data_IF_973295114870
#
_entry.id   IF_973295114870
#
_cell.length_a   1.000
_cell.length_b   1.000
_cell.length_c   1.000
_cell.angle_alpha   90.00
_cell.angle_beta   90.00
_cell.angle_gamma   90.00
#
_symmetry.space_group_name_H-M   'P 1'
#
loop_
_entity.id
_entity.type
_entity.pdbx_description
1 polymer ?
#
# COMPACT_ATOMS: atom_id res chain seq x y z
N UNK A 1 -16.45 -1.49 1.58
CA UNK A 1 -17.13 -2.00 -0.17
C UNK A 1 -16.30 -3.42 -0.39
N UNK A 2 -15.87 -3.85 0.37
CA UNK A 2 -15.29 -5.17 -0.19
C UNK A 2 -15.91 -6.16 0.34
N UNK A 3 -16.26 -7.84 -0.31
CA UNK A 3 -16.97 -8.53 -0.33
C UNK A 3 -15.82 -8.88 0.98
N UNK A 4 -17.08 -8.83 2.49
CA UNK A 4 -15.68 -9.46 3.18
C UNK A 4 -15.96 -11.17 3.42
N UNK A 5 -15.18 -11.92 3.42
CA UNK A 5 -15.22 -13.46 2.91
C UNK A 5 -15.31 -13.91 4.32
N UNK A 6 -15.81 -15.26 4.01
CA UNK A 6 -15.43 -16.18 5.60
C UNK A 6 -13.84 -16.34 6.37
N UNK A 7 -12.86 -16.01 5.17
CA UNK A 7 -11.30 -15.89 5.65
C UNK A 7 -11.33 -14.79 7.06
N UNK A 8 -11.22 -13.36 6.40
CA UNK A 8 -11.63 -12.14 7.19
C UNK A 8 -12.59 -12.28 8.26
N UNK A 9 -13.43 -13.40 8.68
CA UNK A 9 -14.35 -13.24 9.80
C UNK A 9 -13.29 -13.82 11.25
N UNK A 10 -12.88 -14.75 10.29
CA UNK A 10 -11.73 -15.79 11.10
C UNK A 10 -10.86 -15.24 12.21
N UNK A 11 -10.14 -14.59 11.16
CA UNK A 11 -9.15 -13.49 11.56
C UNK A 11 -9.68 -12.60 12.63
N UNK A 12 -10.80 -12.05 12.23
CA UNK A 12 -11.19 -10.91 13.45
C UNK A 12 -11.37 -11.61 14.49
N UNK A 13 -12.18 -12.54 14.69
CA UNK A 13 -12.57 -12.99 16.07
C UNK A 13 -10.79 -13.23 17.17
N UNK A 14 -10.13 -13.97 16.06
CA UNK A 14 -8.60 -14.08 16.68
C UNK A 14 -7.97 -13.15 16.86
N UNK A 15 -8.17 -11.60 15.91
CA UNK A 15 -7.19 -10.43 16.32
C UNK A 15 -7.89 -9.87 17.57
N UNK A 16 -9.37 -10.00 17.75
CA UNK A 16 -10.15 -8.98 19.06
C UNK A 16 -9.21 -9.71 20.07
N UNK A 17 -9.93 -10.96 20.35
CA UNK A 17 -8.66 -11.56 21.70
C UNK A 17 -7.68 -11.20 22.12
N UNK A 18 -6.73 -11.22 21.03
CA UNK A 18 -5.28 -10.95 20.84
C UNK A 18 -5.37 -9.00 21.03
N UNK A 19 -6.13 -8.42 20.78
CA UNK A 19 -5.92 -7.26 21.21
C UNK A 19 -6.61 -6.68 22.43
N UNK A 20 -7.76 -7.56 23.16
CA UNK A 20 -7.52 -7.70 24.67
C UNK A 20 -6.92 -8.13 25.28
N UNK A 21 -5.67 -9.30 25.37
CA UNK A 21 -4.54 -9.64 25.99
C UNK A 21 -3.59 -7.89 25.92
N UNK A 22 -3.43 -7.21 24.32
CA UNK A 22 -2.74 -5.94 24.30
C UNK A 22 -3.09 -5.01 25.29
N UNK A 23 -4.65 -4.89 25.24
CA UNK A 23 -5.40 -4.16 26.57
C UNK A 23 -4.83 -3.58 27.63
N UNK A 24 -3.89 -5.06 28.25
CA UNK A 24 -3.93 -4.95 29.32
C UNK A 24 -2.15 -4.21 30.09
N UNK A 25 -1.87 -3.59 28.30
CA UNK A 25 -0.03 -3.30 28.64
C UNK A 25 -0.45 -1.43 27.81
N UNK A 26 -1.42 -1.60 26.95
CA UNK A 26 -1.11 -0.20 26.18
C UNK A 26 -3.05 -0.10 26.28
N UNK A 27 -3.36 1.55 26.19
CA UNK A 27 -4.72 1.45 25.56
C UNK A 27 -4.32 2.19 24.41
N UNK A 28 -5.12 1.89 23.19
CA UNK A 28 -5.61 2.31 21.64
C UNK A 28 -6.83 2.46 21.11
N UNK A 29 -6.71 2.80 20.00
CA UNK A 29 -8.05 2.89 18.88
C UNK A 29 -7.59 2.07 17.99
N UNK A 30 -7.98 0.88 17.88
CA UNK A 30 -7.79 0.22 16.72
C UNK A 30 -9.07 0.73 15.98
N UNK A 31 -8.28 0.56 14.16
CA UNK A 31 -8.91 1.18 12.76
C UNK A 31 -8.75 0.09 11.95
N UNK A 32 -9.70 -1.01 11.41
CA UNK A 32 -9.98 -1.79 10.57
C UNK A 32 -11.02 -2.10 9.90
N UNK A 33 -10.72 -2.82 8.68
CA UNK A 33 -11.90 -3.20 7.75
C UNK A 33 -12.74 -4.17 8.48
N UNK A 34 -14.32 -3.75 8.66
CA UNK A 34 -15.03 -4.84 9.03
C UNK A 34 -15.40 -5.04 10.88
N UNK A 35 -14.10 -4.26 11.01
CA UNK A 35 -14.48 -4.19 13.11
C UNK A 35 -15.20 -2.98 13.39
N UNK A 36 -16.24 -3.16 14.23
CA UNK A 36 -17.16 -2.26 14.90
C UNK A 36 -18.41 -1.76 13.58
N UNK A 37 -18.80 -0.71 14.50
CA UNK A 37 -20.22 -0.27 13.25
C UNK A 37 -18.84 0.55 12.07
N UNK A 38 -17.98 1.25 12.29
CA UNK A 38 -17.22 2.20 11.75
C UNK A 38 -16.18 2.24 11.12
N UNK A 39 -15.38 0.83 11.38
CA UNK A 39 -14.47 0.37 11.36
C UNK A 39 -13.33 0.62 13.00
N UNK A 40 -13.56 1.31 13.61
CA UNK A 40 -13.21 2.00 14.75
C UNK A 40 -14.03 1.20 16.31
N UNK A 41 -12.85 0.71 16.92
CA UNK A 41 -12.68 -0.17 18.26
C UNK A 41 -11.83 0.29 19.41
N UNK A 42 -12.07 0.77 20.52
CA UNK A 42 -10.87 0.96 21.43
C UNK A 42 -10.95 0.44 22.40
N UNK A 43 -9.46 0.00 22.74
CA UNK A 43 -9.11 -0.89 24.21
C UNK A 43 -8.33 0.04 25.14
N UNK A 44 -8.63 -0.72 26.16
CA UNK A 44 -9.88 -1.25 26.72
C UNK A 44 -10.99 -0.62 26.56
N UNK A 45 -12.30 -1.32 26.78
CA UNK A 45 -13.65 -0.99 26.39
C UNK A 45 -14.17 0.43 27.13
N UNK A 46 -13.69 0.55 27.86
CA UNK A 46 -14.21 1.67 28.94
C UNK A 46 -12.88 2.54 29.00
N UNK A 47 -12.05 2.85 28.23
CA UNK A 47 -11.31 3.92 27.43
C UNK A 47 -12.22 5.27 26.53
N UNK A 48 -11.93 5.95 26.69
CA UNK A 48 -12.36 6.97 25.94
C UNK A 48 -11.16 6.91 24.61
N UNK A 49 -11.80 6.89 23.66
CA UNK A 49 -10.98 7.40 21.96
C UNK A 49 -9.80 8.12 22.24
N UNK A 50 -9.74 9.63 22.81
CA UNK A 50 -9.06 11.13 22.46
C UNK A 50 -8.06 10.45 23.97
N UNK A 51 -8.15 9.67 24.90
CA UNK A 51 -7.04 9.47 25.97
C UNK A 51 -6.58 8.42 25.66
N UNK A 52 -6.85 7.26 24.80
CA UNK A 52 -5.72 6.20 24.23
C UNK A 52 -4.73 6.41 24.17
N UNK A 53 -3.74 5.66 24.62
CA UNK A 53 -2.07 5.92 24.16
C UNK A 53 -1.77 5.91 22.08
N UNK A 54 -2.51 5.31 21.87
CA UNK A 54 -2.24 4.42 20.56
C UNK A 54 -3.20 4.51 19.54
N UNK A 55 -2.63 4.60 18.53
CA UNK A 55 -3.88 4.20 17.55
C UNK A 55 -3.05 3.29 16.42
N UNK A 56 -3.39 2.35 16.19
CA UNK A 56 -3.32 0.72 15.78
C UNK A 56 -3.74 0.87 14.22
N UNK A 57 -3.60 0.79 13.21
CA UNK A 57 -4.20 0.49 12.17
C UNK A 57 -3.67 -0.76 11.40
N UNK A 58 -5.06 -1.73 10.86
CA UNK A 58 -4.85 -2.56 10.19
C UNK A 58 -5.33 -3.11 9.19
N UNK A 59 -4.70 -4.11 8.10
CA UNK A 59 -5.43 -4.53 6.75
C UNK A 59 -5.34 -5.94 7.27
N UNK A 60 -6.13 -7.05 7.87
CA UNK A 60 -6.04 -7.69 8.49
C UNK A 60 -6.01 -9.05 6.93
N UNK A 61 -5.99 -8.28 6.05
CA UNK A 61 -5.95 -9.32 4.81
C UNK A 61 -5.76 -8.80 3.10
N UNK A 62 -4.60 -8.02 3.13
CA UNK A 62 -4.54 -7.57 1.60
C UNK A 62 -4.25 -8.09 0.26
N UNK A 63 -5.05 -8.18 0.00
CA UNK A 63 -4.89 -9.25 -1.54
C UNK A 63 -5.43 -10.49 -1.09
N UNK A 64 -7.12 -10.60 -0.24
CA UNK A 64 -7.78 -11.62 -0.13
C UNK A 64 -8.18 -12.47 -0.90
N UNK A 65 -8.51 -11.57 -2.50
CA UNK A 65 -9.10 -12.35 -3.74
C UNK A 65 -8.38 -12.82 -4.51
N UNK A 66 -6.55 -12.70 -4.36
CA UNK A 66 -5.53 -13.02 -4.93
C UNK A 66 -4.92 -14.38 -4.34
N UNK A 67 -5.57 -14.53 -2.66
CA UNK A 67 -5.21 -15.56 -2.10
C UNK A 67 -6.22 -16.94 -1.75
N UNK A 68 -7.40 -16.40 -1.65
CA UNK A 68 -8.62 -17.26 -2.37
C UNK A 68 -8.53 -18.04 -3.69
N UNK A 69 -8.15 -17.65 -4.58
CA UNK A 69 -7.78 -18.34 -6.02
C UNK A 69 -6.01 -18.59 -5.90
N UNK A 70 -5.55 -18.98 -5.10
CA UNK A 70 -4.23 -19.11 -4.77
C UNK A 70 -3.06 -18.55 -6.08
N UNK A 71 -3.64 -17.45 -6.37
CA UNK A 71 -3.03 -16.40 -7.46
C UNK A 71 -1.61 -16.15 -7.14
N UNK A 72 -1.78 -15.47 -5.97
CA UNK A 72 -0.85 -14.32 -5.09
C UNK A 72 -0.73 -14.50 -3.62
N UNK A 73 0.16 -14.16 -3.08
CA UNK A 73 0.28 -14.43 -1.74
C UNK A 73 -0.18 -13.14 -0.56
N UNK A 74 -1.00 -12.78 0.02
CA UNK A 74 -1.34 -11.70 0.71
C UNK A 74 -0.76 -11.48 1.79
N UNK A 75 -0.99 -10.15 2.33
CA UNK A 75 -0.70 -9.73 3.38
C UNK A 75 -1.15 -9.21 4.93
N UNK A 76 -0.52 -9.32 5.97
CA UNK A 76 -0.98 -8.91 7.20
C UNK A 76 -0.64 -7.46 6.97
N UNK A 77 -1.43 -6.66 7.02
CA UNK A 77 -0.44 -4.72 7.66
C UNK A 77 -0.95 -4.56 8.69
N UNK A 78 -0.06 -4.04 9.47
CA UNK A 78 -0.17 -2.97 10.59
C UNK A 78 0.24 -1.92 10.78
N UNK A 79 -0.04 -0.82 10.94
CA UNK A 79 0.36 0.40 11.57
C UNK A 79 0.16 0.95 13.42
N UNK A 80 1.33 1.90 13.78
CA UNK A 80 1.16 1.79 14.80
C UNK A 80 1.72 3.59 15.35
N UNK A 81 0.72 4.08 15.76
CA UNK A 81 0.91 5.86 15.80
C UNK A 81 0.72 6.10 17.26
N UNK A 82 1.07 7.02 17.67
CA UNK A 82 0.77 7.67 19.00
C UNK A 82 -0.59 8.77 18.89
N UNK A 83 -0.99 8.15 19.50
CA UNK A 83 -2.59 9.17 19.20
C UNK A 83 -2.52 10.46 19.44
N UNK A 84 -2.71 11.39 18.24
CA UNK A 84 -2.92 12.78 18.61
C UNK A 84 -4.37 13.04 18.28
N UNK A 85 -5.67 11.89 18.39
CA UNK A 85 -6.96 12.31 18.24
C UNK A 85 -6.96 12.30 16.98
N UNK A 86 -8.23 12.94 16.29
CA UNK A 86 -8.56 13.08 14.99
C UNK A 86 -7.46 13.62 13.63
N UNK A 87 -5.62 14.20 14.30
CA UNK A 87 -5.09 14.52 13.32
C UNK A 87 -4.09 13.53 13.24
N UNK A 88 -4.10 12.54 13.63
CA UNK A 88 -3.31 11.21 13.50
C UNK A 88 -3.54 10.34 11.96
N UNK A 89 -2.29 10.56 11.48
CA UNK A 89 -2.36 10.27 9.60
C UNK A 89 -0.93 9.54 9.53
N UNK A 90 -0.86 8.55 8.69
CA UNK A 90 -0.15 8.01 7.94
C UNK A 90 1.43 8.27 8.42
N UNK A 91 1.45 9.62 8.06
CA UNK A 91 3.02 10.03 8.51
C UNK A 91 3.51 9.81 9.68
N UNK A 92 2.51 9.96 10.72
CA UNK A 92 2.62 9.57 12.24
C UNK A 92 2.79 7.92 12.84
N UNK A 93 3.03 7.67 11.74
CA UNK A 93 3.27 6.07 11.94
C UNK A 93 4.42 5.48 12.25
N UNK A 94 4.90 5.11 13.78
CA UNK A 94 6.50 4.86 14.45
C UNK A 94 6.56 3.40 14.35
N UNK A 95 6.06 2.80 13.92
CA UNK A 95 5.76 1.25 13.96
C UNK A 95 5.04 0.70 12.98
N UNK A 96 6.00 -0.39 11.90
CA UNK A 96 5.21 -1.16 11.15
C UNK A 96 5.22 -2.49 10.95
N UNK A 97 4.57 -3.24 10.81
CA UNK A 97 4.77 -4.34 10.40
C UNK A 97 3.74 -5.12 9.00
N UNK A 98 4.63 -5.94 8.55
CA UNK A 98 4.29 -6.26 6.93
C UNK A 98 4.26 -8.11 6.81
N UNK A 99 3.39 -8.71 7.25
CA UNK A 99 3.60 -10.71 7.44
C UNK A 99 2.94 -10.97 6.40
N UNK A 100 3.81 -11.62 5.21
CA UNK A 100 3.33 -12.80 4.15
C UNK A 100 2.24 -13.61 4.72
N UNK A 101 0.70 -13.91 4.30
CA UNK A 101 0.25 -14.35 3.87
C UNK A 101 0.35 -15.86 2.81
N UNK A 102 1.23 -16.85 3.07
CA UNK A 102 1.81 -17.57 2.02
C UNK A 102 0.76 -18.56 1.05
N UNK A 103 0.79 -18.95 -0.24
CA UNK A 103 0.37 -19.79 -0.32
C UNK A 103 0.11 -21.43 -0.02
N UNK A 104 -0.78 -22.48 -0.65
CA UNK A 104 -0.60 -23.38 -0.21
C UNK A 104 0.68 -24.44 -0.06
N UNK A 105 1.12 -23.93 -1.95
CA UNK A 105 2.25 -24.68 -2.34
C UNK A 105 3.48 -23.49 -2.11
N UNK A 106 3.69 -22.68 -1.18
CA UNK A 106 4.84 -22.21 -0.45
C UNK A 106 4.85 -22.13 0.69
N UNK A 107 6.12 -22.64 1.03
CA UNK A 107 6.92 -23.02 1.90
C UNK A 107 7.83 -21.62 2.61
N UNK A 108 8.22 -20.80 2.13
CA UNK A 108 8.91 -19.59 2.40
C UNK A 108 7.94 -18.22 2.37
N UNK A 109 8.00 -17.74 3.98
CA UNK A 109 7.10 -16.65 3.86
C UNK A 109 7.72 -15.83 4.43
N UNK A 110 7.69 -14.31 4.04
CA UNK A 110 8.33 -12.79 4.87
C UNK A 110 7.57 -12.34 5.80
N UNK A 111 8.40 -12.05 6.26
CA UNK A 111 7.67 -10.78 7.21
C UNK A 111 8.61 -9.21 7.79
N UNK A 112 8.51 -7.98 7.41
CA UNK A 112 9.01 -6.70 7.16
C UNK A 112 8.53 -6.41 7.99
N UNK A 113 9.58 -5.40 9.01
CA UNK A 113 9.17 -4.35 9.93
C UNK A 113 10.05 -2.78 9.51
N UNK A 114 9.56 -2.01 10.22
CA UNK A 114 10.32 -0.80 10.83
C UNK A 114 9.86 -0.56 12.52
N UNK A 115 11.14 0.77 12.56
CA UNK A 115 10.74 1.56 13.76
C UNK A 115 11.17 2.75 13.25
N UNK A 116 10.42 3.40 13.93
CA UNK A 116 10.72 5.17 12.35
C UNK A 116 12.08 5.46 13.66
N UNK A 117 13.40 5.75 12.27
CA UNK A 117 14.85 6.10 12.24
C UNK A 117 15.57 5.09 13.06
N UNK A 118 15.10 3.70 13.03
CA UNK A 118 15.95 2.71 13.31
C UNK A 118 15.99 1.42 12.14
N UNK A 119 17.14 0.55 11.92
CA UNK A 119 16.99 0.24 10.81
C UNK A 119 16.08 -0.83 10.84
N UNK A 120 16.10 -1.10 9.52
CA UNK A 120 14.47 -1.80 9.07
C UNK A 120 14.80 -3.66 8.91
N UNK A 121 14.03 -4.11 10.04
CA UNK A 121 13.96 -5.51 10.05
C UNK A 121 13.33 -6.26 8.91
N UNK A 122 13.48 -7.65 8.95
CA UNK A 122 12.98 -8.79 7.98
C UNK A 122 13.26 -10.18 8.49
N UNK A 123 12.44 -11.37 8.27
CA UNK A 123 12.67 -12.06 8.31
C UNK A 123 11.97 -13.09 7.35
N UNK A 124 12.66 -14.17 6.62
CA UNK A 124 12.16 -15.22 5.98
C UNK A 124 12.09 -16.46 6.74
N UNK A 125 10.57 -17.05 6.87
CA UNK A 125 10.29 -18.27 7.55
C UNK A 125 10.09 -19.54 6.37
N UNK A 126 10.89 -20.41 6.96
CA UNK A 126 10.37 -21.83 6.29
C UNK A 126 9.32 -22.51 7.23
N UNK A 127 8.33 -23.11 6.30
CA UNK A 127 7.54 -23.54 6.92
C UNK A 127 7.56 -25.25 7.29
N UNK A 128 8.36 -25.98 6.25
CA UNK A 128 8.64 -26.86 6.22
C UNK A 128 9.81 -27.53 7.50
N UNK A 129 10.45 -26.64 7.63
CA UNK A 129 11.97 -26.88 8.79
C UNK A 129 11.58 -26.15 10.00
N UNK A 130 10.68 -24.78 10.14
CA UNK A 130 10.42 -23.85 11.07
C UNK A 130 11.92 -23.24 11.06
N UNK A 131 12.54 -22.98 10.44
CA UNK A 131 14.31 -22.15 10.51
C UNK A 131 13.51 -20.71 9.56
N UNK A 132 13.80 -19.83 10.45
CA UNK A 132 13.93 -18.58 10.51
C UNK A 132 15.01 -17.88 10.05
N UNK A 133 15.50 -16.86 8.93
CA UNK A 133 16.69 -16.48 8.74
C UNK A 133 16.21 -15.03 8.23
N UNK A 134 17.14 -14.06 8.58
CA UNK A 134 16.93 -12.60 8.49
C UNK A 134 16.94 -12.10 6.83
N UNK A 135 16.33 -11.53 6.43
CA UNK A 135 15.92 -11.12 5.32
C UNK A 135 16.01 -9.33 5.39
N UNK A 136 16.97 -8.59 4.48
CA UNK A 136 16.86 -7.30 4.82
C UNK A 136 15.91 -6.41 3.30
N UNK A 137 15.31 -5.53 3.21
CA UNK A 137 15.00 -4.69 1.98
C UNK A 137 16.07 -4.23 1.25
N UNK A 138 16.27 -4.59 -0.28
CA UNK A 138 17.21 -4.28 -0.60
C UNK A 138 16.28 -3.54 -2.30
N UNK A 139 15.83 -2.19 -2.11
CA UNK A 139 14.89 -2.17 -3.47
C UNK A 139 15.98 -1.92 -3.90
N UNK A 140 15.63 -1.98 -5.50
CA UNK A 140 16.37 -1.92 -6.75
C UNK A 140 17.35 -0.33 -6.95
N UNK A 141 18.39 -0.47 -6.94
CA UNK A 141 19.25 0.50 -7.51
C UNK A 141 19.63 0.95 -8.98
N UNK A 142 18.66 0.27 -9.65
CA UNK A 142 18.69 0.50 -11.23
C UNK A 142 18.17 2.37 -11.50
N UNK A 143 19.35 2.80 -12.22
CA UNK A 143 18.91 4.12 -12.73
C UNK A 143 17.90 4.55 -13.70
N UNK A 144 17.38 3.40 -14.27
CA UNK A 144 16.00 3.44 -15.26
C UNK A 144 15.19 2.53 -15.20
N UNK A 145 14.31 2.96 -15.83
CA UNK A 145 12.89 1.84 -15.98
C UNK A 145 13.12 1.34 -16.96
N UNK A 146 13.61 1.38 -18.13
CA UNK A 146 14.05 0.06 -18.95
C UNK A 146 14.74 -0.86 -18.19
N UNK A 147 13.86 -1.93 -19.42
CA UNK A 147 14.07 -3.05 -19.04
C UNK A 147 13.53 -3.44 -17.69
N UNK A 148 13.12 -2.66 -16.38
CA UNK A 148 12.03 -2.98 -15.14
C UNK A 148 10.96 -3.20 -15.43
N UNK A 149 10.48 -3.57 -13.79
CA UNK A 149 9.30 -3.63 -13.97
C UNK A 149 8.54 -2.39 -13.17
N UNK A 150 7.82 -1.82 -13.64
CA UNK A 150 7.13 -1.25 -12.91
C UNK A 150 5.53 -0.41 -13.71
N UNK A 151 4.48 0.18 -13.02
CA UNK A 151 3.59 1.17 -14.01
C UNK A 151 2.53 1.58 -12.97
N UNK A 152 1.39 1.64 -13.86
CA UNK A 152 0.47 1.87 -13.39
C UNK A 152 -1.06 0.88 -12.99
N UNK A 153 -1.27 0.93 -11.70
CA UNK A 153 -2.27 -0.01 -11.66
C UNK A 153 -3.81 0.08 -12.20
N UNK A 154 -4.17 -1.21 -12.79
CA UNK A 154 -5.58 -0.99 -13.56
C UNK A 154 -6.04 -2.27 -12.94
N UNK A 155 -6.33 -3.32 -11.78
CA UNK A 155 -6.65 -4.33 -12.25
C UNK A 155 -8.23 -4.43 -12.51
N UNK A 156 -9.31 -3.07 -12.26
CA UNK A 156 -10.29 -3.39 -12.24
C UNK A 156 -11.25 -2.83 -13.79
N UNK A 157 -12.02 -3.37 -14.21
CA UNK A 157 -12.42 -2.94 -15.48
C UNK A 157 -13.05 -1.69 -15.41
N UNK A 158 -13.46 -0.82 -16.10
CA UNK A 158 -14.04 0.45 -16.03
C UNK A 158 -13.25 1.89 -16.61
N UNK A 159 -11.69 1.72 -15.94
CA UNK A 159 -10.85 2.68 -15.95
C UNK A 159 -9.61 2.48 -16.66
N UNK A 160 -9.89 1.02 -17.39
CA UNK A 160 -8.26 0.21 -17.37
C UNK A 160 -7.45 1.13 -18.51
N UNK A 161 -8.53 1.39 -19.31
CA UNK A 161 -7.99 1.83 -20.41
C UNK A 161 -7.16 3.61 -20.19
N UNK A 162 -8.03 4.23 -19.54
CA UNK A 162 -7.48 6.04 -19.22
C UNK A 162 -5.68 5.35 -18.69
N UNK A 163 -5.62 4.43 -17.62
CA UNK A 163 -4.81 4.09 -16.54
C UNK A 163 -3.80 3.75 -17.53
N UNK A 164 -3.96 2.49 -18.50
CA UNK A 164 -3.14 1.92 -19.20
C UNK A 164 -2.62 2.90 -20.54
N UNK A 165 -2.94 4.04 -20.99
CA UNK A 165 -2.45 5.42 -22.09
C UNK A 165 -1.90 6.23 -21.19
N UNK A 166 -1.96 6.23 -19.62
CA UNK A 166 -1.21 7.12 -19.43
C UNK A 166 0.18 6.33 -18.77
N UNK A 167 0.14 4.87 -18.29
CA UNK A 167 1.27 4.32 -18.65
C UNK A 167 1.88 4.32 -19.38
N UNK A 168 1.15 3.82 -20.89
CA UNK A 168 2.49 3.68 -21.94
C UNK A 168 3.14 5.19 -22.53
N UNK A 169 2.16 6.42 -22.15
CA UNK A 169 2.51 7.93 -22.28
C UNK A 169 3.71 8.12 -21.26
N UNK A 170 4.21 7.26 -20.12
CA UNK A 170 5.30 7.40 -19.21
C UNK A 170 6.24 6.87 -19.70
N UNK A 171 6.35 5.56 -20.09
CA UNK A 171 6.92 4.54 -20.97
C UNK A 171 7.46 5.64 -22.10
N UNK A 172 6.87 5.84 -22.96
CA UNK A 172 7.12 6.53 -24.19
C UNK A 172 8.14 7.82 -23.78
N UNK A 173 7.36 8.66 -23.12
CA UNK A 173 8.25 9.76 -23.03
C UNK A 173 9.57 9.64 -22.38
N UNK A 174 9.58 9.20 -21.10
CA UNK A 174 11.12 8.56 -20.71
C UNK A 174 12.19 7.53 -21.84
N UNK A 175 11.39 6.85 -22.35
CA UNK A 175 12.10 5.94 -23.15
C UNK A 175 12.55 5.76 -24.41
N UNK A 176 11.78 7.04 -25.06
CA UNK A 176 10.97 7.16 -26.87
C UNK A 176 10.34 5.90 -27.46
N UNK A 177 10.34 5.86 -28.32
CA UNK A 177 9.67 5.33 -29.27
C UNK A 177 10.47 3.68 -29.50
N UNK A 178 8.98 2.70 -29.57
CA UNK A 178 9.12 1.27 -29.51
C UNK A 178 10.01 0.65 -30.75
N UNK A 179 11.28 0.14 -30.16
CA UNK A 179 12.06 -0.36 -31.03
C UNK A 179 11.40 -1.65 -31.50
N UNK A 180 11.71 -2.04 -32.55
CA UNK A 180 10.89 -3.31 -33.21
C UNK A 180 11.77 -4.32 -32.84
N UNK A 181 10.72 -5.48 -31.89
CA UNK A 181 11.03 -6.82 -31.05
C UNK A 181 11.58 -6.06 -29.94
N UNK A 182 11.82 -5.01 -29.06
CA UNK A 182 11.80 -4.79 -27.40
C UNK A 182 10.98 -4.59 -27.20
N UNK A 183 10.58 -5.16 -25.81
CA UNK A 183 9.93 -4.73 -24.51
C UNK A 183 10.98 -3.53 -24.07
N UNK A 184 10.24 -2.48 -23.76
CA UNK A 184 10.93 -0.98 -23.31
C UNK A 184 11.09 -1.05 -21.71
N UNK A 185 9.54 -1.61 -21.20
CA UNK A 185 9.54 -1.96 -19.90
C UNK A 185 8.57 -3.06 -19.12
N UNK A 186 8.27 -3.73 -18.04
CA UNK A 186 7.72 -4.50 -18.13
C UNK A 186 6.86 -4.04 -16.78
N UNK A 187 5.33 -5.01 -16.48
CA UNK A 187 4.43 -4.40 -15.85
C UNK A 187 4.24 -6.19 -15.14
N UNK A 188 4.05 -6.48 -13.86
CA UNK A 188 3.34 -7.43 -12.67
C UNK A 188 2.31 -6.76 -11.69
N UNK A 189 1.26 -6.57 -12.17
CA UNK A 189 0.48 -6.02 -11.41
C UNK A 189 0.15 -6.96 -10.12
N UNK A 190 0.65 -6.70 -8.95
CA UNK A 190 0.17 -7.14 -7.52
C UNK A 190 -1.29 -6.37 -7.47
N UNK A 191 -2.05 -7.58 -7.43
CA UNK A 191 -3.48 -7.09 -6.95
C UNK A 191 -3.53 -6.17 -5.24
N UNK A 192 -2.69 -6.14 -4.27
CA UNK A 192 -3.26 -5.16 -3.05
C UNK A 192 -1.77 -4.72 -3.00
N UNK A 193 -2.20 -3.26 -1.85
CA UNK A 193 -1.16 -2.03 -2.05
C UNK A 193 0.14 -3.01 -0.93
N UNK A 194 0.56 -3.65 -0.31
CA UNK A 194 0.99 -4.14 0.31
C UNK A 194 1.86 -5.17 -0.34
N UNK A 195 1.39 -6.30 -1.42
CA UNK A 195 2.08 -6.70 -2.24
C UNK A 195 3.00 -6.04 -2.99
N UNK A 196 2.29 -4.56 -3.65
CA UNK A 196 2.81 -3.51 -4.58
C UNK A 196 4.09 -3.11 -3.52
N UNK A 197 3.95 -2.50 -2.49
CA UNK A 197 5.14 -2.19 -1.42
C UNK A 197 6.25 -3.23 -1.40
N UNK A 198 5.71 -4.47 -1.15
CA UNK A 198 6.79 -5.78 -0.92
C UNK A 198 7.78 -5.07 -2.38
N UNK A 199 6.94 -5.82 -3.64
CA UNK A 199 7.57 -5.49 -4.98
C UNK A 199 8.88 -4.63 -5.20
N UNK A 200 8.45 -3.70 -4.55
CA UNK A 200 9.67 -2.24 -4.15
C UNK A 200 10.18 -2.55 -3.42
N UNK A 201 10.21 -2.63 -2.09
CA UNK A 201 10.83 -3.63 -1.01
C UNK A 201 12.27 -4.57 -1.88
N UNK A 202 11.59 -5.31 -2.24
CA UNK A 202 12.67 -6.30 -2.67
C UNK A 202 13.15 -6.44 -4.21
N UNK A 203 12.73 -5.12 -4.23
CA UNK A 203 13.72 -4.49 -5.75
C UNK A 203 13.12 -5.38 -7.10
N UNK A 204 12.32 -5.77 -7.13
CA UNK A 204 11.51 -6.67 -8.27
C UNK A 204 11.16 -5.34 -8.97
N UNK A 205 10.19 -4.38 -8.47
CA UNK A 205 9.95 -3.27 -9.28
C UNK A 205 10.22 -2.02 -8.99
N UNK A 206 10.76 -0.72 -9.92
CA UNK A 206 11.49 -0.15 -9.98
C UNK A 206 10.60 1.09 -9.25
N UNK A 207 9.16 1.28 -10.26
CA UNK A 207 8.40 2.19 -9.55
C UNK A 207 6.76 1.82 -10.00
N UNK A 208 5.68 1.82 -9.23
CA UNK A 208 4.56 1.67 -9.15
C UNK A 208 3.78 2.82 -8.69
N UNK A 209 2.47 3.07 -9.46
CA UNK A 209 1.63 4.04 -9.17
C UNK A 209 -0.02 3.59 -8.84
N UNK A 210 -0.62 3.82 -8.01
CA UNK A 210 -2.12 3.97 -7.73
C UNK A 210 -2.95 5.17 -7.81
N UNK A 211 -3.35 5.00 -9.52
CA UNK A 211 -4.08 6.65 -9.68
C UNK A 211 -5.67 6.36 -9.99
N UNK A 212 -5.91 5.14 -9.25
CA UNK A 212 -7.71 4.92 -9.59
C UNK A 212 -8.19 5.98 -8.86
N UNK A 213 -7.78 6.82 -7.77
CA UNK A 213 -9.38 7.18 -7.15
C UNK A 213 -9.22 8.53 -7.67
N UNK A 214 -8.02 9.15 -8.55
CA UNK A 214 -8.28 10.17 -9.41
C UNK A 214 -9.06 9.74 -10.81
N UNK A 215 -9.52 9.18 -10.45
CA UNK A 215 -10.40 8.40 -12.50
C UNK A 215 -12.00 9.21 -12.00
N UNK A 216 -12.12 9.07 -10.45
CA UNK A 216 -13.58 9.00 -10.43
C UNK A 216 -14.31 10.22 -11.65
N UNK A 217 -14.11 11.34 -11.81
CA UNK A 217 -14.65 12.29 -12.08
C UNK A 217 -14.74 11.45 -13.69
N UNK A 218 -13.83 10.88 -14.34
CA UNK A 218 -14.02 10.56 -15.68
C UNK A 218 -15.03 9.28 -16.14
N UNK A 219 -15.27 8.74 -14.38
CA UNK A 219 -16.47 7.51 -14.31
C UNK A 219 -17.76 8.18 -14.35
N UNK A 220 -18.04 9.51 -13.89
CA UNK A 220 -18.72 10.20 -13.71
C UNK A 220 -19.42 10.79 -15.23
N UNK A 221 -18.90 10.94 -15.83
CA UNK A 221 -19.18 11.67 -16.50
C UNK A 221 -19.34 10.39 -17.74
N UNK A 222 -19.43 9.52 -17.37
CA UNK A 222 -19.94 8.08 -18.50
C UNK A 222 -21.02 7.44 -17.64
N UNK A 223 -21.70 7.93 -16.53
CA UNK A 223 -22.92 7.62 -15.49
C UNK A 223 -21.93 6.12 -14.87
N UNK A 224 -20.68 5.99 -14.67
CA UNK A 224 -20.20 4.41 -14.03
C UNK A 224 -19.62 5.09 -12.80
N UNK A 225 -20.13 4.50 -11.95
CA UNK A 225 -19.11 4.49 -10.60
C UNK A 225 -18.09 4.01 -10.34
N UNK A 226 -17.26 5.09 -9.33
CA UNK A 226 -16.05 4.50 -8.71
C UNK A 226 -16.20 3.18 -8.23
N UNK A 227 -14.83 2.00 -8.74
CA UNK A 227 -14.00 0.68 -8.35
C UNK A 227 -13.53 1.17 -6.96
N UNK A 228 -13.29 -0.04 -6.60
CA UNK A 228 -12.30 -0.43 -5.34
C UNK A 228 -10.73 0.31 -5.75
N UNK A 229 -10.44 1.23 -4.52
CA UNK A 229 -9.07 1.90 -4.89
C UNK A 229 -8.30 1.80 -3.13
N UNK A 230 -7.15 1.96 -3.40
CA UNK A 230 -6.26 2.20 -1.68
C UNK A 230 -7.14 3.20 -1.18
N UNK A 231 -7.17 2.53 0.39
CA UNK A 231 -7.21 3.63 1.45
C UNK A 231 -5.89 3.20 2.62
N UNK A 232 -6.22 4.12 3.70
CA UNK A 232 -4.71 3.96 4.28
C UNK A 232 -4.83 2.71 5.51
N UNK A 233 -5.98 2.06 5.24
CA UNK A 233 -5.31 0.81 6.02
C UNK A 233 -4.40 0.05 4.75
N UNK A 234 -4.39 0.05 3.78
CA UNK A 234 -3.65 -1.11 2.63
C UNK A 234 -2.25 -0.42 2.81
N UNK A 235 -1.75 0.75 3.10
CA UNK A 235 -0.97 1.28 2.98
C UNK A 235 -0.10 1.98 4.24
N UNK A 236 -0.56 1.58 5.19
CA UNK A 236 -0.14 1.36 6.90
C UNK A 236 0.73 0.81 7.14
N UNK A 237 2.01 -0.24 6.42
CA UNK A 237 2.89 -0.35 6.47
C UNK A 237 4.14 0.52 5.22
N UNK A 238 3.68 1.75 4.74
CA UNK A 238 4.38 2.73 4.11
C UNK A 238 5.68 2.93 4.81
N UNK A 239 5.98 2.97 6.29
CA UNK A 239 7.11 3.24 6.70
C UNK A 239 8.27 2.28 6.62
N UNK A 240 7.99 0.65 6.00
CA UNK A 240 9.14 0.06 6.01
C UNK A 240 9.62 0.48 4.53
N UNK A 241 8.86 0.82 3.59
CA UNK A 241 9.27 1.51 2.14
C UNK A 241 10.51 2.61 2.23
N UNK A 242 9.84 3.76 3.13
CA UNK A 242 10.56 4.86 4.04
C UNK A 242 11.53 4.52 4.68
N UNK A 243 11.74 3.99 5.09
CA UNK A 243 13.09 3.68 5.81
C UNK A 243 13.73 2.87 5.34
N UNK A 244 13.60 2.51 4.13
CA UNK A 244 14.43 1.50 3.29
C UNK A 244 14.93 2.73 2.41
N UNK A 245 14.90 4.26 1.92
CA UNK A 245 15.06 4.48 0.80
C UNK A 245 13.96 4.92 -0.11
N UNK A 246 13.00 4.15 0.01
CA UNK A 246 11.98 4.04 -1.49
C UNK A 246 11.28 5.40 -1.53
N UNK A 247 11.00 6.37 -2.35
CA UNK A 247 10.47 7.53 -1.80
C UNK A 247 9.23 7.35 -2.56
N UNK A 248 7.84 7.43 -1.37
CA UNK A 248 6.22 6.98 -1.72
C UNK A 248 5.73 8.80 -1.67
N UNK A 249 4.80 9.33 -2.36
CA UNK A 249 4.21 10.18 -2.53
C UNK A 249 2.86 10.22 -2.81
N UNK A 250 2.00 10.88 -2.80
CA UNK A 250 0.88 11.06 -3.41
C UNK A 250 0.81 11.55 -4.89
N UNK A 251 -0.07 11.56 -5.67
CA UNK A 251 -0.67 12.76 -7.09
C UNK A 251 0.44 13.77 -6.94
N UNK A 252 0.24 14.51 -5.94
CA UNK A 252 1.15 16.04 -5.68
C UNK A 252 2.96 16.11 -5.37
N UNK A 253 2.96 14.79 -5.08
CA UNK A 253 4.59 14.63 -5.37
C UNK A 253 4.42 14.95 -3.41
N UNK A 254 4.02 14.97 -2.56
CA UNK A 254 3.61 14.64 -1.04
C UNK A 254 3.70 13.87 -0.29
N UNK A 255 4.68 13.88 1.01
CA UNK A 255 4.43 12.85 1.85
C UNK A 255 2.89 12.53 1.97
N UNK A 256 2.38 10.96 2.03
CA UNK A 256 1.17 10.23 2.42
C UNK A 256 0.45 10.77 3.39
N UNK A 257 -0.45 12.06 4.00
CA UNK A 257 -0.61 12.41 5.12
C UNK A 257 -2.02 12.08 5.35
N UNK A 258 -2.94 11.18 4.71
CA UNK A 258 -4.42 10.53 5.51
C UNK A 258 -4.62 10.22 6.61
N UNK A 259 -6.06 10.88 7.14
CA UNK A 259 -5.77 9.87 8.71
C UNK A 259 -5.80 8.81 8.59
N UNK A 260 -5.94 8.10 9.68
CA UNK A 260 -6.10 6.46 10.05
C UNK A 260 -7.39 6.56 10.18
N UNK A 261 -7.87 5.65 8.87
CA UNK A 261 -9.79 5.48 8.76
C UNK A 261 -9.71 4.26 7.76
N UNK A 262 -10.80 4.00 6.99
CA UNK A 262 -10.74 3.12 6.50
C UNK A 262 -11.82 3.45 5.54
N UNK A 263 -11.65 4.65 4.74
CA UNK A 263 -12.75 5.45 3.87
C UNK A 263 -12.15 5.97 3.37
N UNK A 264 -10.61 6.60 3.61
CA UNK A 264 -10.23 7.98 2.89
C UNK A 264 -9.66 7.53 1.14
N UNK A 265 -9.86 7.60 -0.23
CA UNK A 265 -9.73 7.27 -0.80
C UNK A 265 -7.92 7.45 -1.37
N UNK A 266 -7.31 6.94 -1.52
CA UNK A 266 -5.72 7.29 -1.78
C UNK A 266 -5.28 7.11 -3.00
N UNK A 267 -4.51 7.49 -3.45
CA UNK A 267 -3.86 7.87 -4.88
C UNK A 267 -2.26 7.85 -4.25
N UNK A 268 -0.89 6.88 -4.56
CA UNK A 268 0.20 7.19 -4.05
C UNK A 268 0.78 6.50 -5.01
N UNK A 269 2.09 6.94 -5.06
CA UNK A 269 3.31 6.40 -6.36
C UNK A 269 4.67 6.06 -5.57
N UNK A 270 5.31 5.00 -5.49
CA UNK A 270 6.37 4.59 -5.14
C UNK A 270 7.89 4.46 -6.36
N UNK A 271 8.49 5.11 -5.56
CA UNK A 271 9.93 5.15 -6.41
C UNK A 271 10.90 4.62 -5.74
N UNK A 272 11.60 3.51 -6.37
CA UNK A 272 12.48 2.37 -5.60
C UNK A 272 14.16 3.33 -5.43
N UNK A 273 14.25 4.35 -6.04
CA UNK A 273 15.31 5.20 -5.65
C UNK A 273 14.85 6.85 -5.83
N UNK A 274 15.76 7.29 -5.72
CA UNK A 274 16.06 8.80 -5.95
C UNK A 274 15.88 9.01 -7.96
N UNK A 275 17.01 8.41 -7.97
CA UNK A 275 17.06 8.30 -9.78
C UNK A 275 16.15 8.20 -10.82
N UNK A 276 15.10 7.28 -9.87
CA UNK A 276 13.67 6.77 -10.74
C UNK A 276 12.82 7.92 -10.10
N UNK A 277 12.77 8.41 -9.04
CA UNK A 277 11.91 9.42 -8.49
C UNK A 277 12.39 10.75 -9.58
N UNK A 278 13.44 11.09 -9.87
CA UNK A 278 13.65 12.07 -10.79
C UNK A 278 13.15 11.84 -12.38
N UNK A 279 13.51 10.34 -12.68
CA UNK A 279 12.83 10.25 -13.73
C UNK A 279 11.30 10.28 -14.32
N UNK A 280 10.81 9.96 -13.58
CA UNK A 280 9.35 9.31 -13.53
C UNK A 280 8.17 10.78 -12.91
N UNK A 281 8.74 11.08 -11.85
CA UNK A 281 7.84 12.05 -11.13
C UNK A 281 7.35 13.04 -12.41
N UNK A 282 8.05 13.74 -12.79
CA UNK A 282 7.94 15.59 -13.63
C UNK A 282 6.90 14.66 -14.91
N UNK A 283 7.23 13.49 -15.36
CA UNK A 283 6.83 12.95 -16.31
C UNK A 283 4.97 13.01 -16.43
N UNK A 284 4.87 12.00 -15.01
CA UNK A 284 3.91 11.22 -14.57
C UNK A 284 3.05 12.77 -14.06
N UNK A 285 3.29 13.85 -13.50
CA UNK A 285 2.85 15.17 -12.61
C UNK A 285 2.14 15.96 -14.02
N UNK A 286 2.73 15.86 -14.92
CA UNK A 286 2.95 16.58 -16.40
C UNK A 286 1.77 15.97 -17.41
N UNK A 287 1.61 14.47 -16.94
CA UNK A 287 0.44 13.50 -17.59
C UNK A 287 -0.71 14.07 -17.00
N UNK A 288 -0.59 14.12 -15.64
CA UNK A 288 -1.67 13.76 -14.91
C UNK A 288 -2.56 15.51 -14.70
N UNK A 289 -1.95 16.80 -14.89
CA UNK A 289 -1.93 17.83 -15.23
C UNK A 289 -3.02 18.00 -17.00
N UNK A 290 -2.05 17.15 -18.07
CA UNK A 290 -2.85 17.68 -19.35
C UNK A 290 -3.80 17.18 -19.09
N UNK A 291 -4.20 15.88 -18.63
CA UNK A 291 -5.80 15.04 -18.39
C UNK A 291 -6.45 16.01 -17.40
N UNK A 292 -5.85 16.79 -16.57
CA UNK A 292 -6.97 17.36 -15.46
C UNK A 292 -7.52 16.26 -14.49
N UNK A 293 -6.60 15.66 -14.34
CA UNK A 293 -6.59 14.80 -13.19
C UNK A 293 -6.06 15.33 -11.88
N UNK A 294 -5.21 16.34 -11.59
CA UNK A 294 -5.06 17.31 -10.23
C UNK A 294 -5.97 18.34 -10.59
N UNK A 295 -6.41 18.65 -9.36
CA UNK A 295 -7.16 19.78 -8.90
C UNK A 295 -6.36 20.75 -8.86
N UNK A 296 -6.23 22.31 -8.88
CA UNK A 296 -5.32 23.28 -8.67
C UNK A 296 -5.84 23.51 -7.17
N UNK A 297 -6.44 22.92 -6.14
CA UNK A 297 -6.50 23.66 -5.46
C UNK A 297 -6.96 22.33 -3.91
N UNK A 298 -6.70 21.24 -3.93
CA UNK A 298 -6.45 20.35 -3.08
C UNK A 298 -4.89 19.87 -2.08
N UNK A 299 -4.14 20.45 -2.94
CA UNK A 299 -2.30 20.44 -2.28
C UNK A 299 -2.34 20.89 -1.20
N UNK A 300 -3.24 21.01 0.01
CA UNK A 300 -2.63 22.56 1.23
C UNK A 300 -3.93 21.71 2.07
N UNK A 301 -4.12 20.42 2.73
CA UNK A 301 -4.61 20.34 3.86
C UNK A 301 -3.86 19.35 4.50
#
# INVERSE_FOLDING_TARGET
GDAVFAIDRVSEAVLLKHFEELSQHWSFVLIAEGVGEDGVVVFPRDCEPDEAELRIIIDPIDGTRGLMYQKRPAWILTGVAVNRGAQTNITDIELALQTEIPLVKQHLSDSLWAIKGQEIGGERYNRLTGERSALKPSPSQMPSIAQGYGGISRFFPGARAELAEMDDEVVKQLLGPRRLGEAQAFEDQYICSGGQLYELLVGHDRWIADLRPLIEPVLNLRGEAQGLCCHPYDLCTELIAREAGIIVTNEYGKPLAAPLDVTTNMSWIGYANRTIYEQVAPVLTSILEQKGLLNQGQGSA
#
